data_IF_662598814967
#
_entry.id   IF_662598814967
#
_cell.length_a   1.000
_cell.length_b   1.000
_cell.length_c   1.000
_cell.angle_alpha   90.00
_cell.angle_beta   90.00
_cell.angle_gamma   90.00
#
_symmetry.space_group_name_H-M   'P 1'
#
loop_
_entity.id
_entity.type
_entity.pdbx_description
1 polymer ?
#
# COMPACT_ATOMS: atom_id res chain seq x y z
N UNK A 1 -6.46 6.93 -26.27
CA UNK A 1 -5.23 7.97 -25.83
C UNK A 1 -4.59 8.62 -26.86
N UNK A 2 -4.65 10.13 -26.75
CA UNK A 2 -4.33 11.40 -27.64
C UNK A 2 -2.97 10.73 -27.87
N UNK A 3 -2.46 11.27 -29.23
CA UNK A 3 -1.19 10.91 -29.89
C UNK A 3 -0.25 11.58 -28.67
N UNK A 4 0.76 11.23 -28.62
CA UNK A 4 1.93 12.34 -27.39
C UNK A 4 1.63 13.25 -28.21
N UNK A 5 1.75 13.68 -29.77
CA UNK A 5 2.11 15.22 -30.03
C UNK A 5 0.66 16.12 -29.81
N UNK A 6 0.11 15.28 -29.40
CA UNK A 6 -1.33 16.32 -29.19
C UNK A 6 -1.45 16.67 -27.52
N UNK A 7 -0.68 15.66 -26.79
CA UNK A 7 -0.77 16.11 -25.73
C UNK A 7 0.63 16.84 -25.26
N UNK A 8 1.57 16.85 -25.91
CA UNK A 8 2.45 18.11 -26.01
C UNK A 8 2.24 19.29 -26.08
N UNK A 9 0.72 19.67 -27.54
CA UNK A 9 0.56 20.65 -27.33
C UNK A 9 -0.39 21.47 -26.41
N UNK A 10 -0.78 20.42 -25.90
CA UNK A 10 -2.05 21.06 -24.57
C UNK A 10 -1.54 21.64 -23.57
N UNK A 11 -0.08 21.04 -23.36
CA UNK A 11 0.62 21.41 -22.12
C UNK A 11 1.64 22.88 -22.45
N UNK A 12 2.45 22.81 -23.91
CA UNK A 12 2.20 24.39 -24.26
C UNK A 12 1.42 25.13 -23.96
N UNK A 13 -0.07 25.05 -23.81
CA UNK A 13 -1.12 26.16 -23.95
C UNK A 13 -1.17 26.05 -22.58
N UNK A 14 -1.00 25.36 -21.78
CA UNK A 14 -1.57 25.18 -20.02
C UNK A 14 -0.09 26.24 -19.68
N UNK A 15 1.43 25.79 -20.17
CA UNK A 15 1.85 26.78 -19.67
C UNK A 15 1.85 28.56 -19.88
N UNK A 16 1.85 28.43 -20.91
CA UNK A 16 1.03 29.75 -21.77
C UNK A 16 -0.09 30.53 -21.03
N UNK A 17 -0.78 29.79 -20.34
CA UNK A 17 -2.45 30.15 -19.46
C UNK A 17 -3.19 30.51 -20.25
N UNK A 18 -2.95 29.60 -21.88
CA UNK A 18 -4.27 29.76 -22.83
C UNK A 18 -5.64 29.57 -22.08
N UNK A 19 -5.84 28.71 -20.67
CA UNK A 19 -7.06 28.22 -20.43
C UNK A 19 -7.32 28.29 -18.90
N UNK A 20 -8.53 29.29 -18.74
CA UNK A 20 -9.14 29.33 -17.25
C UNK A 20 -9.76 28.29 -16.81
N UNK A 21 -10.26 27.41 -17.10
CA UNK A 21 -9.77 26.34 -16.66
C UNK A 21 -9.51 25.37 -16.78
N UNK A 22 -8.63 24.27 -16.40
CA UNK A 22 -8.35 22.76 -16.29
C UNK A 22 -8.98 21.83 -15.42
N UNK A 23 -9.57 20.73 -16.14
CA UNK A 23 -10.03 19.51 -15.24
C UNK A 23 -9.07 17.99 -15.74
N UNK A 24 -8.77 17.63 -14.71
CA UNK A 24 -8.26 16.36 -14.99
C UNK A 24 -8.58 15.16 -13.49
N UNK A 25 -7.76 14.11 -13.73
CA UNK A 25 -7.45 13.50 -12.64
C UNK A 25 -5.75 13.25 -12.06
N UNK A 26 -5.75 12.65 -11.05
CA UNK A 26 -4.14 13.18 -10.11
C UNK A 26 -3.06 12.46 -11.14
N UNK A 27 -3.30 12.04 -12.28
CA UNK A 27 -2.59 12.38 -13.86
C UNK A 27 -2.00 13.33 -14.10
N UNK A 28 -2.77 14.37 -13.68
CA UNK A 28 -2.06 16.19 -14.08
C UNK A 28 -1.05 16.10 -13.09
N UNK A 29 -1.10 16.06 -12.07
CA UNK A 29 0.06 16.11 -11.13
C UNK A 29 1.46 15.78 -11.50
N UNK A 30 1.01 14.54 -11.77
CA UNK A 30 2.36 13.26 -12.28
C UNK A 30 2.89 14.03 -13.61
N UNK A 31 2.38 14.82 -14.35
CA UNK A 31 3.18 15.45 -15.25
C UNK A 31 4.22 15.88 -15.62
N UNK A 32 4.53 16.93 -14.17
CA UNK A 32 5.10 18.54 -14.34
C UNK A 32 4.76 19.60 -13.63
N UNK A 33 5.10 20.69 -13.41
CA UNK A 33 4.76 21.16 -12.89
C UNK A 33 4.05 22.41 -13.48
N UNK A 34 2.45 22.59 -12.92
CA UNK A 34 1.61 23.35 -13.15
C UNK A 34 1.14 24.75 -12.94
N UNK A 35 1.07 25.80 -14.09
CA UNK A 35 1.05 27.04 -12.90
C UNK A 35 -0.02 26.99 -11.74
N UNK A 36 0.41 28.05 -10.88
CA UNK A 36 -0.85 28.19 -10.02
C UNK A 36 -2.00 28.91 -10.35
N UNK A 37 -2.56 28.54 -9.46
CA UNK A 37 -4.01 28.76 -9.61
C UNK A 37 -5.40 29.74 -8.64
N UNK A 38 -6.04 30.37 -8.65
CA UNK A 38 -6.77 31.07 -7.77
C UNK A 38 -8.00 30.30 -6.93
N UNK A 39 -8.39 29.26 -7.90
CA UNK A 39 -9.02 28.21 -7.07
C UNK A 39 -8.67 26.36 -7.61
N UNK A 40 -8.58 25.88 -6.50
CA UNK A 40 -8.29 24.28 -6.88
C UNK A 40 -9.52 23.57 -6.35
N UNK A 41 -10.27 22.92 -6.64
CA UNK A 41 -11.61 22.09 -6.67
C UNK A 41 -11.23 20.57 -6.44
N UNK A 42 -11.50 19.98 -5.28
CA UNK A 42 -10.92 18.67 -5.60
C UNK A 42 -11.94 17.74 -5.02
N UNK A 43 -12.79 17.00 -6.28
CA UNK A 43 -13.86 16.37 -6.03
C UNK A 43 -13.94 14.62 -5.49
N UNK A 44 -14.11 14.05 -4.97
CA UNK A 44 -14.13 12.90 -4.23
C UNK A 44 -13.04 13.03 -3.58
N UNK A 45 -12.05 13.51 -3.10
CA UNK A 45 -10.74 13.76 -1.79
C UNK A 45 -10.21 12.15 -1.31
N UNK A 46 -11.60 11.92 -0.87
CA UNK A 46 -11.73 10.35 -0.15
C UNK A 46 -11.79 9.17 -0.98
N UNK A 47 -11.78 9.07 -2.65
CA UNK A 47 -11.52 8.15 -3.41
C UNK A 47 -10.81 7.02 -3.01
N UNK A 48 -9.00 7.99 -3.11
CA UNK A 48 -8.41 7.02 -2.32
C UNK A 48 -7.97 6.11 -0.89
N UNK A 49 -8.87 6.58 -0.09
CA UNK A 49 -8.83 6.16 0.97
C UNK A 49 -9.96 4.68 1.33
N UNK A 50 -10.55 4.28 0.20
CA UNK A 50 -10.95 3.25 0.26
C UNK A 50 -10.39 1.99 -0.63
N UNK A 51 -8.91 2.54 -0.86
CA UNK A 51 -8.28 1.31 -1.38
C UNK A 51 -7.59 0.47 -0.46
N UNK A 52 -7.81 -0.99 -0.83
CA UNK A 52 -7.16 -2.17 0.45
C UNK A 52 -5.83 -1.94 0.49
N UNK A 53 -5.01 -0.84 0.84
CA UNK A 53 -3.82 -1.11 1.39
C UNK A 53 -4.04 -0.39 2.76
N UNK A 54 -2.44 -0.83 3.19
CA UNK A 54 -1.99 -0.10 4.44
C UNK A 54 -1.60 1.31 4.42
N UNK A 55 -1.32 1.76 3.08
CA UNK A 55 -0.50 2.99 2.86
C UNK A 55 -1.33 4.11 2.02
N UNK A 56 -3.13 3.15 1.92
CA UNK A 56 -4.18 4.42 1.30
C UNK A 56 -3.85 5.65 1.81
N UNK A 57 -4.36 5.78 3.16
CA UNK A 57 -4.15 7.38 3.81
C UNK A 57 -2.96 8.24 3.94
N UNK A 58 -1.99 7.48 3.33
CA UNK A 58 -0.85 7.87 3.22
C UNK A 58 -0.54 8.71 1.95
N UNK A 59 -0.79 7.73 0.89
CA UNK A 59 -0.75 8.12 -0.21
C UNK A 59 -1.93 8.95 -0.97
N UNK A 60 -3.27 9.16 0.13
CA UNK A 60 -4.02 10.01 -0.34
C UNK A 60 -3.24 11.45 0.07
N UNK A 61 -3.59 11.23 1.49
CA UNK A 61 -2.87 12.24 1.81
C UNK A 61 -1.74 13.49 0.78
N UNK A 62 -0.35 12.66 0.71
CA UNK A 62 0.39 12.94 -0.37
C UNK A 62 -0.03 13.88 -1.65
N UNK A 63 -1.24 12.66 -2.62
CA UNK A 63 -1.96 13.37 -3.19
C UNK A 63 -2.78 14.47 -3.30
N UNK A 64 -3.22 14.95 -2.17
CA UNK A 64 -4.33 16.12 -2.11
C UNK A 64 -3.19 17.16 -1.83
N UNK A 65 -2.07 16.77 -1.23
CA UNK A 65 -0.89 17.84 -0.62
C UNK A 65 -0.24 18.13 -2.28
N UNK A 66 -0.24 17.26 -3.02
CA UNK A 66 0.15 18.19 -4.43
C UNK A 66 -0.25 18.90 -5.20
N UNK A 67 -2.27 18.56 -4.65
CA UNK A 67 -2.94 18.80 -5.69
C UNK A 67 -3.26 20.61 -4.43
N UNK A 68 -2.92 20.75 -3.36
CA UNK A 68 -3.32 22.05 -2.87
C UNK A 68 -2.21 22.96 -3.13
N UNK A 69 -1.22 22.08 -3.20
CA UNK A 69 0.16 23.46 -3.90
C UNK A 69 -0.03 23.60 -4.94
N UNK A 70 -1.36 23.55 -5.55
CA UNK A 70 -1.68 24.72 -7.16
C UNK A 70 -1.95 25.38 -6.80
N UNK A 71 -2.71 26.01 -5.65
CA UNK A 71 -3.50 26.86 -5.30
C UNK A 71 -1.85 27.99 -5.49
N UNK A 72 -2.73 29.48 -5.89
CA UNK A 72 -1.83 30.82 -5.02
C UNK A 72 -1.74 30.66 -3.80
N UNK A 73 -0.49 30.87 -3.47
CA UNK A 73 -0.49 31.55 -1.77
C UNK A 73 -1.45 32.23 -1.57
N UNK A 74 -1.71 32.40 0.41
CA UNK A 74 -3.13 32.89 0.62
C UNK A 74 -3.06 33.89 0.40
N UNK A 75 -1.83 35.26 0.49
CA UNK A 75 -1.65 36.65 0.35
C UNK A 75 -2.17 37.03 -0.95
N UNK A 76 -2.27 35.78 -2.05
CA UNK A 76 -2.66 36.15 -3.16
C UNK A 76 -3.78 35.83 -3.63
N UNK A 77 -4.50 35.38 -2.48
CA UNK A 77 -6.00 35.05 -2.78
C UNK A 77 -6.36 33.88 -3.23
N UNK A 78 -5.58 32.77 -3.10
CA UNK A 78 -5.34 31.34 -3.63
C UNK A 78 -6.60 30.80 -2.83
N UNK A 79 -7.76 29.63 -3.04
CA UNK A 79 -8.43 28.87 -2.32
C UNK A 79 -8.35 27.48 -2.73
N UNK A 80 -8.74 26.76 -1.19
CA UNK A 80 -9.01 25.26 -1.93
C UNK A 80 -10.19 24.63 -1.15
N UNK A 81 -11.19 24.16 -2.52
CA UNK A 81 -12.46 23.53 -2.08
C UNK A 81 -12.20 21.61 -1.82
N UNK A 82 -12.16 21.10 -1.32
CA UNK A 82 -12.20 19.61 -0.97
C UNK A 82 -13.87 19.08 -0.60
N UNK A 83 -14.49 17.93 -1.55
CA UNK A 83 -15.33 17.71 -1.63
C UNK A 83 -14.88 16.03 -1.35
N UNK A 84 -15.58 15.80 0.05
CA UNK A 84 -15.81 14.47 0.83
C UNK A 84 -16.78 13.91 1.37
N UNK A 85 -16.78 12.66 1.27
CA UNK A 85 -17.78 11.88 2.35
C UNK A 85 -17.51 11.83 3.90
N UNK A 86 -15.73 11.41 3.70
CA UNK A 86 -14.96 11.26 5.10
C UNK A 86 -14.37 12.47 5.54
N UNK A 87 -15.57 13.76 5.92
CA UNK A 87 -14.72 14.96 6.17
C UNK A 87 -13.75 14.58 7.89
N UNK A 88 -14.46 13.74 8.83
CA UNK A 88 -13.67 13.60 10.15
C UNK A 88 -12.24 12.59 9.63
N UNK A 89 -11.92 11.95 8.78
CA UNK A 89 -11.08 11.14 8.15
C UNK A 89 -9.73 12.09 8.67
N UNK A 90 -8.82 11.45 9.56
CA UNK A 90 -7.50 11.95 10.06
C UNK A 90 -6.70 12.92 8.35
N UNK A 91 -6.50 12.05 7.67
CA UNK A 91 -5.66 12.72 6.73
C UNK A 91 -6.63 13.47 5.62
N UNK A 92 -7.58 14.04 5.99
CA UNK A 92 -8.76 14.80 5.72
C UNK A 92 -8.35 16.37 6.58
N UNK A 93 -8.97 15.55 8.01
CA UNK A 93 -8.49 17.10 8.80
C UNK A 93 -7.01 17.55 8.91
N UNK A 94 -6.18 17.03 9.10
CA UNK A 94 -4.82 17.01 8.66
C UNK A 94 -4.56 18.33 7.62
N UNK A 95 -5.09 17.72 6.35
CA UNK A 95 -5.07 18.58 5.33
C UNK A 95 -5.60 19.81 5.51
N UNK A 96 -7.09 19.80 6.01
CA UNK A 96 -7.89 21.43 6.36
C UNK A 96 -6.90 21.95 7.26
N UNK A 97 -6.51 21.79 8.12
CA UNK A 97 -5.60 22.69 9.06
C UNK A 97 -4.51 22.87 9.21
N UNK A 98 -3.85 22.07 7.94
CA UNK A 98 -2.46 22.26 7.43
C UNK A 98 -1.09 21.89 8.35
N UNK A 99 -1.74 20.83 9.11
CA UNK A 99 -1.36 20.28 10.19
C UNK A 99 -0.38 18.59 9.67
N UNK A 100 0.85 18.80 9.59
CA UNK A 100 1.39 17.45 8.87
C UNK A 100 1.02 16.78 9.92
N UNK A 101 1.86 17.30 11.39
CA UNK A 101 1.97 16.58 12.43
C UNK A 101 1.05 15.79 13.23
N UNK A 102 -0.27 16.36 12.51
CA UNK A 102 -1.57 15.59 13.17
C UNK A 102 -1.60 14.19 12.02
N UNK A 103 -1.67 14.60 10.80
CA UNK A 103 -1.53 13.40 10.19
C UNK A 103 -0.56 12.04 10.53
N UNK A 104 0.80 12.83 10.81
CA UNK A 104 1.73 11.40 11.22
C UNK A 104 1.61 10.54 12.36
N UNK A 105 1.07 11.90 13.42
CA UNK A 105 0.77 10.77 14.68
C UNK A 105 -0.63 9.75 14.89
N UNK A 106 -1.56 10.65 13.55
CA UNK A 106 -2.36 9.43 13.94
C UNK A 106 -2.55 8.20 12.64
N UNK A 107 -1.70 8.53 11.77
CA UNK A 107 -1.40 7.39 11.09
C UNK A 107 -0.45 6.79 11.98
N UNK A 108 0.57 6.55 12.45
CA UNK A 108 1.49 6.08 13.08
C UNK A 108 0.53 5.39 13.96
N UNK A 109 -0.08 6.17 14.85
CA UNK A 109 -1.18 4.78 15.82
C UNK A 109 -1.93 3.91 15.47
N UNK A 110 -2.96 4.44 14.34
CA UNK A 110 -3.28 3.30 13.43
C UNK A 110 -3.11 2.64 13.20
N UNK A 111 -1.30 2.27 12.38
CA UNK A 111 -0.37 1.51 11.73
C UNK A 111 -0.04 0.85 12.90
N UNK A 112 0.39 0.99 14.45
CA UNK A 112 0.81 0.35 15.03
C UNK A 112 -0.42 -0.77 16.16
N UNK A 113 -1.51 0.02 15.79
CA UNK A 113 -2.12 -0.58 16.83
C UNK A 113 -3.44 -2.09 15.69
N UNK A 114 -2.71 -1.61 14.63
CA UNK A 114 -3.27 -3.02 13.61
C UNK A 114 -1.65 -3.72 12.91
N UNK A 115 -0.79 -3.31 13.33
CA UNK A 115 0.70 -4.13 13.41
C UNK A 115 1.14 -3.85 11.90
N UNK A 116 1.39 -2.63 11.29
CA UNK A 116 1.99 -2.32 9.74
C UNK A 116 2.98 -1.39 10.25
N UNK A 117 3.73 -1.35 9.18
CA UNK A 117 5.30 -1.08 8.91
C UNK A 117 4.61 0.59 9.33
N UNK A 118 5.94 1.09 10.40
CA UNK A 118 7.19 0.96 11.16
C UNK A 118 7.21 -0.08 11.83
N UNK A 119 6.33 -0.44 12.52
CA UNK A 119 6.03 -1.10 14.06
C UNK A 119 6.57 -2.39 13.81
N UNK A 120 6.05 -2.90 12.31
CA UNK A 120 6.42 -4.72 12.27
C UNK A 120 7.09 -3.98 10.71
N UNK A 121 7.93 -5.16 10.54
CA UNK A 121 8.34 -5.55 8.60
C UNK A 121 6.95 -6.57 7.78
N UNK A 122 7.06 -6.43 7.04
CA UNK A 122 5.96 -6.63 6.14
C UNK A 122 6.44 -7.93 4.79
N UNK A 123 5.68 -8.63 4.35
CA UNK A 123 6.36 -9.59 3.37
C UNK A 123 4.96 -10.14 2.73
N UNK A 124 4.94 -9.75 1.50
CA UNK A 124 4.14 -9.69 0.89
C UNK A 124 4.19 -10.94 -0.40
N UNK A 125 3.29 -11.94 -0.13
CA UNK A 125 3.65 -13.32 -0.78
C UNK A 125 2.65 -13.15 -1.83
N UNK A 126 2.56 -13.92 -2.79
CA UNK A 126 2.07 -13.87 -4.47
C UNK A 126 1.85 -15.18 -4.78
N UNK A 127 0.60 -15.93 -4.84
CA UNK A 127 0.72 -17.08 -5.99
C UNK A 127 -0.36 -16.82 -6.89
N UNK A 128 0.58 -17.17 -8.36
CA UNK A 128 -0.45 -16.90 -9.61
C UNK A 128 -0.22 -18.33 -10.20
N UNK A 129 -0.97 -18.23 -11.29
CA UNK A 129 -1.33 -19.11 -12.27
C UNK A 129 -2.92 -19.38 -12.95
N UNK A 130 -2.88 -20.13 -14.03
CA UNK A 130 -3.81 -20.38 -15.25
C UNK A 130 -4.97 -20.55 -14.32
N UNK A 131 -5.21 -22.11 -13.52
CA UNK A 131 -5.67 -22.77 -12.72
C UNK A 131 -6.68 -21.86 -11.30
N UNK A 132 -7.20 -21.98 -11.14
CA UNK A 132 -7.90 -21.25 -9.44
C UNK A 132 -7.56 -21.85 -8.81
N UNK A 133 -8.29 -22.82 -9.16
CA UNK A 133 -8.25 -24.41 -7.90
C UNK A 133 -6.95 -24.44 -7.31
N UNK A 134 -5.81 -24.70 -8.25
CA UNK A 134 -4.60 -24.78 -7.68
C UNK A 134 -3.83 -23.62 -7.39
N UNK A 135 -3.90 -22.35 -7.59
CA UNK A 135 -3.69 -21.37 -7.04
C UNK A 135 -4.16 -21.48 -5.75
N UNK A 136 -5.15 -21.86 -5.51
CA UNK A 136 -5.96 -21.67 -3.91
C UNK A 136 -4.94 -22.89 -2.92
N UNK A 137 -5.03 -23.70 -3.36
CA UNK A 137 -4.74 -24.77 -2.92
C UNK A 137 -3.41 -24.73 -2.82
N UNK A 138 -2.86 -24.63 -3.64
CA UNK A 138 -0.89 -24.29 -3.97
C UNK A 138 -0.55 -22.75 -2.40
N UNK A 139 -1.30 -21.71 -2.50
CA UNK A 139 -1.79 -20.78 -1.37
C UNK A 139 -2.20 -21.09 0.34
N UNK A 140 -2.75 -22.30 -0.06
CA UNK A 140 -3.26 -22.77 1.65
C UNK A 140 -2.28 -24.17 1.66
N UNK A 141 -1.63 -24.30 1.27
CA UNK A 141 -0.35 -25.59 1.37
C UNK A 141 0.59 -24.39 1.99
N UNK A 142 0.78 -23.00 1.20
CA UNK A 142 2.24 -22.97 1.39
C UNK A 142 1.69 -21.63 3.12
N UNK A 143 0.95 -21.03 3.23
CA UNK A 143 0.15 -20.29 4.35
C UNK A 143 0.47 -21.63 5.78
N UNK A 144 0.09 -22.61 5.33
CA UNK A 144 -0.05 -23.87 6.43
C UNK A 144 1.35 -24.28 6.91
N UNK A 145 2.62 -24.39 5.76
CA UNK A 145 3.88 -24.55 6.24
C UNK A 145 4.27 -23.00 6.73
N UNK A 146 4.08 -21.95 6.27
CA UNK A 146 4.48 -20.94 6.89
C UNK A 146 4.41 -20.82 8.22
N UNK A 147 2.72 -21.51 8.91
CA UNK A 147 2.37 -21.28 10.03
C UNK A 147 2.98 -22.16 11.18
N UNK A 148 3.22 -23.40 10.58
CA UNK A 148 4.12 -24.40 11.13
C UNK A 148 5.71 -24.05 10.93
N UNK A 149 6.11 -23.43 10.37
CA UNK A 149 7.78 -22.49 10.52
C UNK A 149 7.49 -21.26 11.81
N UNK A 150 6.53 -20.40 12.06
CA UNK A 150 6.59 -19.36 12.52
C UNK A 150 5.92 -20.26 14.28
N UNK A 151 5.71 -21.39 14.67
CA UNK A 151 5.27 -21.64 15.58
C UNK A 151 6.79 -22.10 16.65
N UNK A 152 6.84 -21.43 18.07
CA UNK A 152 7.66 -21.43 18.90
C UNK A 152 8.61 -22.69 19.07
N UNK A 153 7.64 -24.25 18.92
CA UNK A 153 8.59 -25.36 19.08
C UNK A 153 9.62 -26.00 17.53
N UNK A 154 9.85 -24.95 16.87
CA UNK A 154 11.04 -24.92 15.98
C UNK A 154 12.28 -23.60 16.27
N UNK A 155 11.69 -23.09 17.27
CA UNK A 155 13.27 -21.64 17.58
C UNK A 155 13.63 -22.01 18.78
N UNK A 156 13.76 -23.25 18.92
CA UNK A 156 14.43 -24.09 20.25
C UNK A 156 16.36 -23.79 20.03
N UNK A 157 16.59 -22.98 18.99
CA UNK A 157 18.04 -23.28 19.29
C UNK A 157 18.63 -21.56 18.38
N UNK A 158 18.34 -20.83 18.75
CA UNK A 158 19.49 -19.19 18.53
C UNK A 158 19.29 -17.84 19.95
N UNK A 159 20.41 -18.20 20.48
CA UNK A 159 20.78 -17.08 21.22
C UNK A 159 19.58 -16.17 21.55
N UNK A 160 19.85 -16.11 23.61
CA UNK A 160 19.32 -15.20 24.12
C UNK A 160 19.11 -13.70 24.09
N UNK A 161 18.37 -13.14 22.94
CA UNK A 161 18.98 -11.52 23.61
C UNK A 161 17.48 -11.18 23.50
N UNK A 162 17.50 -10.85 24.87
CA UNK A 162 16.19 -9.40 26.20
C UNK A 162 15.49 -8.71 24.84
N UNK A 163 14.39 -9.15 24.33
CA UNK A 163 13.69 -8.07 23.62
C UNK A 163 12.61 -7.97 24.49
N UNK A 164 12.29 -6.68 25.04
CA UNK A 164 11.41 -5.99 25.15
C UNK A 164 9.65 -6.74 25.00
N UNK A 165 9.09 -7.14 25.73
CA UNK A 165 7.67 -7.25 25.11
C UNK A 165 6.74 -6.37 24.77
N UNK A 166 6.81 -6.55 23.48
CA UNK A 166 5.80 -5.32 22.53
C UNK A 166 4.68 -5.99 22.67
N UNK A 167 3.20 -5.54 23.32
CA UNK A 167 1.93 -5.80 23.74
C UNK A 167 1.86 -6.64 22.40
N UNK A 168 0.78 -7.47 23.18
CA UNK A 168 0.01 -8.65 21.79
C UNK A 168 -0.34 -8.30 20.56
N UNK A 169 0.18 -8.45 19.46
CA UNK A 169 -0.46 -8.06 18.04
C UNK A 169 -1.45 -8.53 18.19
N UNK A 170 -2.40 -8.79 18.22
CA UNK A 170 -3.84 -9.26 18.45
C UNK A 170 -4.38 -10.47 18.75
N UNK A 171 -3.29 -10.62 20.17
CA UNK A 171 -3.74 -11.83 21.00
C UNK A 171 -2.78 -13.59 20.92
N UNK A 172 -2.17 -13.06 19.75
CA UNK A 172 -1.05 -14.18 19.65
C UNK A 172 0.23 -14.14 19.65
N UNK A 173 0.58 -14.91 20.97
CA UNK A 173 1.94 -14.81 20.92
C UNK A 173 2.85 -15.99 19.95
N UNK A 174 3.84 -14.69 19.33
CA UNK A 174 4.80 -15.09 18.54
C UNK A 174 5.51 -14.11 17.38
N UNK A 175 6.58 -14.46 17.23
CA UNK A 175 7.33 -13.54 16.31
C UNK A 175 6.92 -13.12 14.87
N UNK A 176 5.70 -13.97 14.91
CA UNK A 176 5.41 -13.59 13.23
C UNK A 176 3.65 -14.03 13.42
N UNK A 177 3.26 -13.16 12.71
CA UNK A 177 2.13 -13.20 11.95
C UNK A 177 1.35 -13.50 10.56
N UNK A 178 1.15 -14.66 10.52
CA UNK A 178 0.43 -15.34 8.84
C UNK A 178 -0.89 -14.56 9.00
N UNK A 179 -1.03 -13.97 7.92
CA UNK A 179 -2.76 -13.62 7.35
C UNK A 179 -2.92 -13.81 6.32
N UNK A 180 -4.36 -14.56 5.82
CA UNK A 180 -4.00 -15.50 4.64
C UNK A 180 -4.11 -16.47 4.68
N UNK A 181 -4.19 -17.83 3.47
CA UNK A 181 -4.07 -16.99 2.04
C UNK A 181 -5.75 -16.56 1.68
N UNK A 182 -5.46 -15.36 0.70
CA UNK A 182 -6.57 -14.78 0.27
C UNK A 182 -6.95 -14.24 -1.15
N UNK A 183 -8.06 -14.64 -1.73
CA UNK A 183 -7.99 -13.84 -3.45
C UNK A 183 -7.47 -12.65 -3.07
N UNK A 184 -6.20 -12.18 -4.01
CA UNK A 184 -5.61 -11.00 -4.45
C UNK A 184 -6.51 -9.85 -4.20
N UNK A 185 -6.45 -8.32 -3.97
CA UNK A 185 -7.76 -7.46 -5.09
C UNK A 185 -7.98 -7.65 -6.06
N UNK A 186 -6.96 -7.37 -7.30
CA UNK A 186 -7.03 -7.89 -8.33
C UNK A 186 -6.68 -9.60 -8.76
N UNK A 187 -7.75 -10.05 -8.36
CA UNK A 187 -7.86 -11.35 -8.34
C UNK A 187 -7.55 -11.85 -9.32
N UNK A 188 -7.84 -11.64 -10.84
CA UNK A 188 -7.43 -11.83 -11.92
C UNK A 188 -6.75 -10.99 -13.00
N UNK A 189 -5.50 -11.28 -13.43
CA UNK A 189 -4.71 -10.25 -13.95
C UNK A 189 -4.17 -11.02 -15.25
N UNK A 190 -3.89 -10.68 -16.56
CA UNK A 190 -4.00 -10.73 -18.00
C UNK A 190 -3.81 -12.49 -18.14
N UNK A 191 -5.40 -12.73 -17.14
CA UNK A 191 -5.53 -14.57 -17.53
C UNK A 191 -5.01 -15.59 -16.66
N UNK A 192 -4.10 -15.15 -15.34
CA UNK A 192 -3.86 -15.55 -14.03
C UNK A 192 -4.11 -14.81 -13.26
N UNK A 193 -5.07 -16.48 -12.15
CA UNK A 193 -5.93 -16.08 -10.95
C UNK A 193 -4.44 -15.21 -9.81
N UNK A 194 -4.94 -14.98 -8.36
CA UNK A 194 -3.80 -14.30 -7.77
C UNK A 194 -4.67 -14.59 -6.27
N UNK A 195 -3.59 -14.88 -5.64
CA UNK A 195 -4.38 -15.21 -4.06
C UNK A 195 -2.42 -14.70 -3.39
N UNK A 196 -2.96 -14.09 -2.11
CA UNK A 196 -1.66 -13.71 -1.32
C UNK A 196 -2.03 -13.97 0.04
N UNK A 197 -0.72 -13.97 0.67
CA UNK A 197 -0.52 -14.03 2.25
C UNK A 197 0.60 -12.96 2.15
N UNK A 198 0.04 -12.61 3.88
CA UNK A 198 0.80 -11.40 4.11
C UNK A 198 1.46 -12.18 5.57
N UNK A 199 2.86 -11.77 5.34
CA UNK A 199 3.44 -12.17 7.15
C UNK A 199 4.45 -10.88 7.32
N UNK A 200 3.51 -10.83 8.97
CA UNK A 200 4.06 -10.06 9.44
C UNK A 200 5.13 -10.20 10.83
N UNK A 201 5.76 -9.63 10.62
CA UNK A 201 7.32 -9.65 11.44
C UNK A 201 7.76 -8.45 12.32
N UNK A 202 8.61 -8.75 13.83
CA UNK A 202 8.75 -7.92 14.86
C UNK A 202 10.45 -8.09 14.33
N UNK A 203 10.61 -8.71 13.72
CA UNK A 203 12.46 -8.65 13.20
C UNK A 203 12.64 -9.17 11.80
N UNK A 204 12.81 -8.13 11.04
CA UNK A 204 13.07 -8.21 9.34
C UNK A 204 13.48 -9.97 9.27
N UNK A 205 15.03 -10.21 9.68
CA UNK A 205 15.45 -10.88 9.14
C UNK A 205 15.46 -12.62 9.28
N UNK A 206 14.07 -12.93 10.69
CA UNK A 206 13.33 -13.91 10.99
C UNK A 206 12.37 -13.72 9.99
N UNK A 207 11.28 -13.06 9.50
CA UNK A 207 10.78 -13.35 8.47
C UNK A 207 11.01 -13.32 7.26
N UNK A 208 12.29 -12.84 6.72
CA UNK A 208 13.22 -13.26 5.76
C UNK A 208 13.51 -14.99 5.63
N UNK A 209 13.80 -15.35 6.80
CA UNK A 209 14.45 -16.77 6.94
C UNK A 209 13.01 -17.71 6.72
N UNK A 210 11.97 -17.88 7.63
CA UNK A 210 11.02 -18.30 7.36
C UNK A 210 10.53 -18.10 6.08
N UNK A 211 10.16 -17.18 5.24
CA UNK A 211 9.84 -17.44 4.04
C UNK A 211 10.96 -17.78 3.23
N UNK A 212 11.88 -17.60 2.96
CA UNK A 212 13.21 -18.28 1.86
C UNK A 212 13.00 -19.98 2.20
N UNK A 213 12.89 -20.49 3.24
CA UNK A 213 12.97 -21.96 3.42
C UNK A 213 11.63 -22.34 3.15
N UNK A 214 10.59 -21.97 3.31
CA UNK A 214 9.14 -22.13 2.55
C UNK A 214 8.91 -22.04 1.20
N UNK A 215 9.10 -21.15 0.64
CA UNK A 215 9.46 -20.58 -0.99
C UNK A 215 10.06 -21.56 -1.73
N UNK A 216 11.32 -22.10 -1.21
CA UNK A 216 11.90 -23.14 -1.98
C UNK A 216 11.52 -24.74 -2.08
N UNK A 217 10.77 -24.91 -0.40
CA UNK A 217 9.53 -25.89 -0.91
C UNK A 217 8.57 -25.78 -1.52
N UNK A 218 7.86 -24.93 -1.74
CA UNK A 218 6.91 -24.82 -3.06
C UNK A 218 6.80 -24.81 -4.05
N UNK A 219 8.50 -24.03 -4.30
CA UNK A 219 9.08 -23.99 -5.82
C UNK A 219 9.18 -25.85 -6.03
N UNK A 220 9.76 -26.71 -5.68
CA UNK A 220 10.07 -27.84 -5.18
C UNK A 220 9.03 -28.56 -6.03
N UNK A 221 7.82 -28.70 -4.94
CA UNK A 221 6.66 -29.51 -4.83
C UNK A 221 5.82 -28.74 -6.08
N UNK A 222 5.66 -27.75 -6.88
CA UNK A 222 5.03 -27.25 -7.75
C UNK A 222 5.64 -27.03 -8.94
N UNK A 223 7.35 -27.07 -9.30
CA UNK A 223 7.73 -26.94 -10.19
C UNK A 223 7.38 -27.34 -11.92
N UNK A 224 6.62 -28.03 -11.81
CA UNK A 224 6.03 -29.33 -13.40
C UNK A 224 4.42 -28.40 -13.21
N UNK A 225 3.74 -27.39 -12.62
CA UNK A 225 2.59 -26.67 -12.68
C UNK A 225 3.32 -25.13 -12.67
N UNK A 226 1.77 -24.71 -13.49
CA UNK A 226 2.05 -23.44 -14.19
C UNK A 226 1.76 -22.48 -12.83
N UNK A 227 2.24 -22.24 -11.99
CA UNK A 227 2.16 -21.63 -10.66
C UNK A 227 3.16 -21.07 -10.38
N UNK A 228 3.20 -19.78 -9.89
CA UNK A 228 4.53 -18.66 -9.60
C UNK A 228 4.06 -18.33 -8.39
N UNK A 229 5.63 -18.14 -7.31
CA UNK A 229 5.32 -17.85 -6.10
C UNK A 229 5.97 -16.86 -6.28
N UNK A 230 5.57 -15.69 -6.28
CA UNK A 230 6.72 -14.24 -6.06
C UNK A 230 6.51 -13.78 -4.29
N UNK A 231 7.46 -13.27 -4.30
CA UNK A 231 7.86 -12.31 -2.48
C UNK A 231 8.21 -11.22 -2.73
N UNK A 232 7.54 -10.17 -1.99
CA UNK A 232 7.91 -9.14 -2.19
C UNK A 232 8.18 -8.31 -0.43
N UNK A 233 9.26 -7.86 0.06
CA UNK A 233 9.80 -7.75 1.23
C UNK A 233 10.07 -6.43 1.36
N UNK A 234 9.24 -5.88 2.46
CA UNK A 234 8.94 -4.58 2.92
C UNK A 234 7.95 -3.76 1.06
N UNK A 235 6.76 -4.24 0.80
CA UNK A 235 5.81 -3.83 -0.27
C UNK A 235 5.97 -2.40 -0.37
N UNK A 236 5.87 -1.63 -1.19
CA UNK A 236 5.63 -0.54 -1.70
C UNK A 236 3.99 -0.85 -1.71
N UNK A 237 3.59 -1.59 -2.37
CA UNK A 237 2.12 -1.88 -3.03
C UNK A 237 1.72 -2.90 -2.59
N UNK A 238 0.25 -2.94 -1.95
CA UNK A 238 -0.14 -4.40 -1.64
C UNK A 238 -0.27 -5.23 -2.64
N UNK A 239 -0.34 -5.04 -4.07
CA UNK A 239 -1.47 -5.61 -5.14
C UNK A 239 -0.70 -5.43 -7.00
#
# INVERSE_FOLDING_TARGET
MKKPAEAKALWQKIDRGEWDIIVGTQLLLRRGPLPTMGLVGIVQADAGLSVPDFRSAERTYHTLLDAVALADPAGAGGQVILQTSLASHHAIQALAQDDESLFLSEELSHRGALGYPPSVHLIALLVSGTDGNMVRDAATAWAARLTACASPAVAGQTSERKTRPIAPLMGRPGPLIILGPAPSPVTKLRGRYRWQILVKSLERQTGIEVVRTTVKDMERTHHRRSIKFDVDVDPIEMW
#
